data_IF_095371730259
#
_entry.id   IF_095371730259
#
_cell.length_a   1.000
_cell.length_b   1.000
_cell.length_c   1.000
_cell.angle_alpha   90.00
_cell.angle_beta   90.00
_cell.angle_gamma   90.00
#
_symmetry.space_group_name_H-M   'P 1'
#
loop_
_entity.id
_entity.type
_entity.pdbx_description
1 polymer ?
#
# COMPACT_ATOMS: atom_id res chain seq x y z
N UNK A 1 -56.65 51.89 -9.57
CA UNK A 1 -55.56 51.79 -10.87
C UNK A 1 -54.21 51.05 -10.14
N UNK A 2 -53.89 51.80 -9.27
CA UNK A 2 -52.36 51.83 -8.51
C UNK A 2 -52.63 50.06 -7.97
N UNK A 3 -53.24 49.38 -7.22
CA UNK A 3 -53.40 48.25 -7.02
C UNK A 3 -53.46 46.67 -7.92
N UNK A 4 -53.95 47.09 -9.43
CA UNK A 4 -54.04 46.46 -10.19
C UNK A 4 -52.56 46.66 -11.18
N UNK A 5 -51.33 47.72 -10.83
CA UNK A 5 -50.70 47.79 -11.30
C UNK A 5 -49.44 47.05 -10.85
N UNK A 6 -49.39 47.42 -9.41
CA UNK A 6 -48.83 46.51 -8.40
C UNK A 6 -48.93 45.29 -8.24
N UNK A 7 -50.05 44.57 -8.99
CA UNK A 7 -50.03 42.78 -9.14
C UNK A 7 -49.66 42.54 -10.49
N UNK A 8 -49.15 43.37 -11.36
CA UNK A 8 -48.74 43.34 -12.99
C UNK A 8 -47.49 43.05 -12.50
N UNK A 9 -46.86 43.67 -11.83
CA UNK A 9 -45.43 44.29 -11.89
C UNK A 9 -45.03 42.56 -11.10
N UNK A 10 -45.96 42.63 -9.79
CA UNK A 10 -45.15 41.33 -8.84
C UNK A 10 -45.26 39.89 -9.92
N UNK A 11 -46.05 39.65 -11.02
CA UNK A 11 -46.27 38.54 -12.13
C UNK A 11 -45.29 38.44 -12.72
N UNK A 12 -45.18 40.36 -13.40
CA UNK A 12 -43.87 39.79 -14.54
C UNK A 12 -42.57 39.72 -13.87
N UNK A 13 -42.47 40.18 -12.18
CA UNK A 13 -41.09 39.59 -11.58
C UNK A 13 -41.26 38.35 -11.35
N UNK A 14 -42.23 37.52 -10.78
CA UNK A 14 -42.58 36.02 -10.76
C UNK A 14 -41.72 35.13 -12.23
N UNK A 15 -42.59 35.63 -13.52
CA UNK A 15 -42.48 34.99 -14.38
C UNK A 15 -40.83 35.38 -15.09
N UNK A 16 -39.69 36.46 -14.89
CA UNK A 16 -38.76 36.70 -14.95
C UNK A 16 -37.79 35.84 -13.96
N UNK A 17 -38.21 35.27 -12.59
CA UNK A 17 -37.44 35.06 -11.32
C UNK A 17 -37.52 33.46 -11.59
N UNK A 18 -38.34 32.53 -11.65
CA UNK A 18 -38.71 31.60 -12.51
C UNK A 18 -37.61 31.10 -12.81
N UNK A 19 -37.45 31.23 -14.32
CA UNK A 19 -36.36 30.84 -15.23
C UNK A 19 -34.95 30.86 -14.64
N UNK A 20 -34.79 31.98 -13.90
CA UNK A 20 -33.30 32.06 -13.61
C UNK A 20 -32.89 31.17 -12.06
N UNK A 21 -34.04 31.04 -11.45
CA UNK A 21 -33.95 29.44 -10.29
C UNK A 21 -33.77 28.22 -11.03
N UNK A 22 -34.30 28.26 -11.76
CA UNK A 22 -34.41 26.69 -13.21
C UNK A 22 -33.22 26.31 -13.25
N UNK A 23 -32.22 27.71 -14.23
CA UNK A 23 -31.66 27.72 -14.81
C UNK A 23 -30.22 27.24 -13.67
N UNK A 24 -30.10 28.23 -12.18
CA UNK A 24 -29.17 27.93 -11.36
C UNK A 24 -29.78 27.03 -10.46
N UNK A 25 -30.36 26.20 -10.68
CA UNK A 25 -30.42 24.57 -9.86
C UNK A 25 -30.14 23.31 -10.94
N UNK A 26 -30.24 23.64 -12.03
CA UNK A 26 -29.92 22.93 -12.98
C UNK A 26 -28.06 22.73 -12.63
N UNK A 27 -27.96 24.29 -13.13
CA UNK A 27 -26.10 24.38 -13.20
C UNK A 27 -25.52 23.40 -11.31
N UNK A 28 -26.03 23.85 -10.72
CA UNK A 28 -25.86 23.58 -9.21
C UNK A 28 -25.73 22.00 -9.48
N UNK A 29 -26.73 21.39 -9.35
CA UNK A 29 -27.23 19.91 -9.65
C UNK A 29 -25.90 19.00 -10.61
N UNK A 30 -25.45 19.58 -11.71
CA UNK A 30 -24.45 19.39 -12.48
C UNK A 30 -22.96 19.44 -12.12
N UNK A 31 -23.11 20.62 -11.23
CA UNK A 31 -21.61 20.76 -10.34
C UNK A 31 -21.66 19.74 -9.58
N UNK A 32 -22.13 19.69 -8.42
CA UNK A 32 -22.52 18.53 -7.09
C UNK A 32 -22.19 16.92 -7.48
N UNK A 33 -22.73 16.85 -8.96
CA UNK A 33 -22.74 15.59 -9.77
C UNK A 33 -21.34 15.63 -10.12
N UNK A 34 -20.77 16.20 -10.42
CA UNK A 34 -19.11 16.27 -11.27
C UNK A 34 -17.88 16.50 -10.10
N UNK A 35 -18.49 17.02 -9.58
CA UNK A 35 -17.67 16.81 -7.84
C UNK A 35 -17.57 16.05 -7.08
N UNK A 36 -18.87 15.55 -6.94
CA UNK A 36 -18.88 14.07 -6.17
C UNK A 36 -18.11 12.99 -7.55
N UNK A 37 -18.10 12.99 -8.67
CA UNK A 37 -17.21 12.02 -9.74
C UNK A 37 -15.67 12.40 -9.50
N UNK A 38 -15.34 13.87 -9.28
CA UNK A 38 -14.00 13.94 -9.11
C UNK A 38 -13.61 13.82 -7.83
N UNK A 39 -14.49 13.76 -6.79
CA UNK A 39 -13.90 13.29 -4.75
C UNK A 39 -13.72 11.89 -5.71
N UNK A 40 -14.53 11.28 -6.13
CA UNK A 40 -14.54 9.80 -5.70
C UNK A 40 -13.08 9.33 -6.98
N UNK A 41 -12.85 10.17 -7.96
CA UNK A 41 -11.54 9.28 -8.81
C UNK A 41 -10.87 9.78 -8.28
N UNK A 42 -10.23 11.16 -7.32
CA UNK A 42 -9.13 11.11 -6.65
C UNK A 42 -9.06 10.27 -5.14
N UNK A 43 -10.09 9.76 -4.78
CA UNK A 43 -10.37 9.14 -3.99
C UNK A 43 -10.20 7.47 -4.42
N UNK A 44 -10.00 7.05 -5.20
CA UNK A 44 -9.76 5.81 -5.92
C UNK A 44 -8.43 6.11 -6.24
N UNK A 45 -7.64 6.88 -6.44
CA UNK A 45 -6.42 7.08 -7.10
C UNK A 45 -5.82 7.31 -5.87
N UNK A 46 -6.04 7.92 -4.88
CA UNK A 46 -5.25 7.61 -3.39
C UNK A 46 -5.46 6.02 -2.99
N UNK A 47 -6.63 5.37 -3.00
CA UNK A 47 -6.92 4.38 -3.02
C UNK A 47 -5.98 2.91 -3.08
N UNK A 48 -5.63 3.28 -4.52
CA UNK A 48 -5.10 2.54 -5.28
C UNK A 48 -3.05 2.69 -4.89
N UNK A 49 -2.50 3.92 -4.82
CA UNK A 49 -1.58 4.36 -4.05
C UNK A 49 -1.02 3.99 -2.71
N UNK A 50 -2.65 3.74 -2.03
CA UNK A 50 -2.40 3.70 -0.51
C UNK A 50 -2.14 1.96 -0.60
N UNK A 51 -3.18 0.72 -1.47
CA UNK A 51 -2.74 -0.31 -1.40
C UNK A 51 -1.18 -0.71 -1.65
N UNK A 52 -0.86 -0.23 -2.95
CA UNK A 52 0.96 -0.50 -3.06
C UNK A 52 1.39 -0.06 -2.41
N UNK A 53 0.95 0.77 -1.26
CA UNK A 53 2.43 1.25 -0.04
C UNK A 53 2.22 0.18 0.99
N UNK A 54 0.70 -0.35 0.95
CA UNK A 54 0.81 -1.48 2.42
C UNK A 54 1.22 -2.50 1.64
N UNK A 55 1.15 -2.40 0.40
CA UNK A 55 1.60 -4.41 -0.25
C UNK A 55 3.29 -4.61 0.00
N UNK A 56 4.25 -3.44 -0.49
CA UNK A 56 5.38 -3.02 0.00
C UNK A 56 5.52 -3.56 1.38
N UNK A 57 5.07 -2.77 1.87
CA UNK A 57 5.54 -2.61 3.79
C UNK A 57 5.18 -3.70 4.04
N UNK A 58 4.39 -4.89 3.51
CA UNK A 58 4.13 -6.35 3.79
C UNK A 58 5.02 -7.24 3.48
N UNK A 59 5.70 -6.85 2.04
CA UNK A 59 6.93 -7.40 1.29
C UNK A 59 7.78 -6.97 2.29
N UNK A 60 8.69 -5.91 3.20
CA UNK A 60 9.44 -5.74 3.70
C UNK A 60 9.35 -5.87 4.66
N UNK A 61 8.29 -6.30 5.69
CA UNK A 61 8.18 -6.27 7.76
C UNK A 61 7.28 -7.36 7.81
N UNK A 62 7.52 -8.15 8.80
CA UNK A 62 6.15 -9.14 9.32
C UNK A 62 4.76 -8.21 9.94
N UNK A 63 3.81 -9.19 9.21
CA UNK A 63 2.45 -8.52 9.00
C UNK A 63 2.29 -7.48 10.97
N UNK A 64 2.69 -8.35 11.96
CA UNK A 64 2.55 -8.29 13.26
C UNK A 64 3.23 -6.60 12.88
N UNK A 65 4.43 -6.69 13.16
CA UNK A 65 5.37 -5.12 12.73
C UNK A 65 4.66 -3.77 12.18
N UNK A 66 4.28 -4.63 10.51
CA UNK A 66 3.40 -3.39 10.07
C UNK A 66 2.57 -3.02 10.30
N UNK A 67 1.70 -3.52 11.28
CA UNK A 67 0.04 -3.28 11.38
C UNK A 67 0.13 -2.65 12.91
N UNK A 68 1.70 -2.49 13.52
CA UNK A 68 1.84 -1.64 14.86
C UNK A 68 2.22 -0.05 14.32
N UNK A 69 3.30 -0.50 12.81
CA UNK A 69 3.50 1.08 12.69
C UNK A 69 2.57 1.83 12.13
N UNK A 70 1.64 0.77 11.44
CA UNK A 70 0.35 1.71 10.74
C UNK A 70 0.10 2.43 11.89
N UNK A 71 -0.13 1.68 13.43
CA UNK A 71 -0.89 2.62 14.49
C UNK A 71 -0.01 3.96 15.14
N UNK A 72 0.95 4.32 14.52
CA UNK A 72 2.06 5.04 14.90
C UNK A 72 2.21 4.56 16.64
N UNK A 73 2.54 2.94 16.87
CA UNK A 73 2.74 2.45 17.90
C UNK A 73 4.13 2.35 17.86
N UNK A 74 4.76 2.53 19.08
CA UNK A 74 6.20 2.01 19.40
C UNK A 74 6.79 0.26 19.41
N UNK A 75 7.02 0.40 18.33
CA UNK A 75 7.69 -1.33 18.23
C UNK A 75 8.48 -1.71 19.01
N UNK A 76 7.83 -2.72 20.27
CA UNK A 76 8.64 -3.23 21.23
C UNK A 76 9.26 -4.56 20.89
N UNK A 77 10.68 -4.59 21.10
CA UNK A 77 11.18 -5.86 20.73
C UNK A 77 10.02 -7.12 21.24
N UNK A 78 10.34 -7.64 20.44
CA UNK A 78 9.59 -9.35 20.64
C UNK A 78 10.29 -10.30 21.32
N UNK A 79 10.21 -10.97 22.46
CA UNK A 79 10.80 -12.13 22.97
C UNK A 79 9.43 -13.27 22.01
N UNK A 80 10.63 -14.57 21.88
CA UNK A 80 9.53 -15.23 21.17
C UNK A 80 9.99 -17.24 22.62
N UNK A 81 9.31 -17.70 22.64
CA UNK A 81 9.92 -18.89 23.36
C UNK A 81 10.41 -20.01 22.95
N UNK A 82 9.71 -20.04 21.69
CA UNK A 82 10.63 -21.07 20.25
C UNK A 82 10.68 -20.46 19.39
N UNK A 83 11.44 -20.60 18.54
CA UNK A 83 12.00 -20.36 17.30
C UNK A 83 13.04 -21.21 16.57
N UNK A 84 12.62 -21.60 15.34
CA UNK A 84 13.64 -22.44 14.51
C UNK A 84 14.13 -21.58 13.19
N UNK A 85 15.84 -21.26 13.74
CA UNK A 85 16.37 -20.94 12.55
C UNK A 85 17.33 -21.41 11.75
N UNK A 86 16.90 -21.49 10.37
CA UNK A 86 17.64 -21.94 8.79
C UNK A 86 18.75 -21.33 8.23
N UNK A 87 19.95 -21.95 9.14
CA UNK A 87 20.83 -21.62 8.12
C UNK A 87 21.68 -22.95 6.85
N UNK A 88 21.63 -22.20 5.82
CA UNK A 88 22.51 -23.13 4.72
C UNK A 88 23.76 -21.84 4.00
N UNK A 89 24.11 -22.54 3.67
CA UNK A 89 25.36 -22.18 2.57
C UNK A 89 25.60 -23.04 1.96
N UNK A 90 26.37 -22.26 0.30
CA UNK A 90 26.59 -22.79 -0.90
C UNK A 90 27.81 -23.33 -0.41
N UNK A 91 27.90 -25.02 -0.12
CA UNK A 91 29.34 -25.46 -0.16
C UNK A 91 30.35 -25.49 -1.70
N UNK A 92 31.43 -24.96 -1.31
CA UNK A 92 31.82 -24.49 -2.82
C UNK A 92 31.84 -23.34 -3.49
N UNK A 93 30.85 -22.88 -3.13
CA UNK A 93 30.48 -21.58 -3.60
C UNK A 93 31.56 -20.66 -4.35
N UNK A 94 32.52 -20.57 -3.45
CA UNK A 94 34.70 -19.71 -4.00
C UNK A 94 34.69 -20.72 -5.42
N UNK A 95 34.79 -21.79 -5.75
CA UNK A 95 35.22 -22.32 -6.63
C UNK A 95 33.94 -22.04 -7.94
N UNK A 96 32.53 -22.12 -7.49
CA UNK A 96 31.97 -22.39 -8.79
C UNK A 96 32.23 -20.60 -9.14
N UNK A 97 32.39 -19.93 -8.23
CA UNK A 97 32.14 -18.31 -8.61
C UNK A 97 33.78 -17.38 -9.70
N UNK A 98 34.87 -18.72 -8.96
CA UNK A 98 36.10 -18.88 -9.78
C UNK A 98 36.45 -19.26 -11.27
N UNK A 99 35.03 -20.37 -11.09
CA UNK A 99 35.20 -20.68 -13.01
C UNK A 99 34.04 -20.21 -13.56
N UNK A 100 32.92 -19.74 -13.08
CA UNK A 100 31.86 -18.71 -14.02
C UNK A 100 32.35 -17.52 -14.39
N UNK A 101 31.30 -16.53 -15.14
CA UNK A 101 31.21 -15.06 -15.00
C UNK A 101 30.49 -14.75 -14.06
N UNK A 102 30.62 -13.50 -14.00
CA UNK A 102 29.81 -12.43 -13.11
C UNK A 102 28.43 -13.29 -12.95
N UNK A 103 27.99 -13.21 -14.32
CA UNK A 103 26.13 -12.98 -14.84
C UNK A 103 25.99 -14.87 -14.63
N UNK A 104 26.55 -15.95 -14.94
CA UNK A 104 26.07 -16.74 -14.94
C UNK A 104 26.22 -16.97 -12.96
N UNK A 105 26.81 -16.58 -12.10
CA UNK A 105 26.53 -17.14 -10.54
C UNK A 105 25.73 -16.11 -10.35
N UNK A 106 24.98 -14.78 -10.73
CA UNK A 106 23.89 -14.67 -10.47
C UNK A 106 22.80 -15.01 -10.71
N UNK A 107 22.67 -15.18 -12.33
CA UNK A 107 21.28 -16.12 -12.66
C UNK A 107 21.12 -17.30 -11.85
N UNK A 108 22.20 -18.38 -11.48
CA UNK A 108 22.36 -19.59 -10.11
C UNK A 108 22.23 -19.15 -9.49
N UNK A 109 21.90 -18.39 -8.69
CA UNK A 109 21.94 -17.88 -7.26
C UNK A 109 20.49 -17.52 -7.57
N UNK A 110 20.00 -16.32 -8.35
CA UNK A 110 18.41 -15.73 -8.82
C UNK A 110 17.59 -17.39 -8.79
N UNK A 111 17.70 -18.26 -9.81
CA UNK A 111 17.16 -19.28 -9.72
C UNK A 111 17.17 -20.49 -8.24
N UNK A 112 18.01 -20.33 -7.72
CA UNK A 112 18.24 -20.99 -6.44
C UNK A 112 17.19 -19.93 -5.27
N UNK A 113 17.54 -19.09 -5.23
CA UNK A 113 16.70 -18.36 -4.51
C UNK A 113 14.63 -18.21 -4.68
N UNK A 114 14.94 -18.19 -5.60
CA UNK A 114 13.60 -18.08 -6.94
C UNK A 114 12.71 -19.79 -6.04
N UNK A 115 13.26 -20.31 -6.35
CA UNK A 115 12.94 -22.34 -5.70
C UNK A 115 13.19 -22.14 -4.60
N UNK A 116 13.86 -21.49 -3.72
CA UNK A 116 13.22 -20.89 -1.95
C UNK A 116 12.39 -20.43 -1.86
N UNK A 117 12.25 -19.43 -2.40
CA UNK A 117 10.91 -18.18 -1.77
C UNK A 117 9.69 -19.11 -2.71
N UNK A 118 9.73 -19.83 -3.78
CA UNK A 118 8.34 -20.22 -3.79
C UNK A 118 8.25 -21.42 -3.34
N UNK A 119 8.89 -22.02 -2.46
CA UNK A 119 8.81 -23.33 -1.75
C UNK A 119 8.41 -22.49 -0.12
N UNK A 120 9.29 -21.79 0.16
CA UNK A 120 8.63 -20.75 1.08
C UNK A 120 7.48 -20.04 1.72
N UNK A 121 6.73 -19.93 0.27
CA UNK A 121 5.74 -19.07 0.34
C UNK A 121 4.29 -19.96 0.89
N UNK A 122 4.68 -21.18 1.06
CA UNK A 122 3.62 -22.06 0.87
C UNK A 122 3.71 -22.62 2.60
N UNK A 123 5.06 -22.20 3.39
CA UNK A 123 5.01 -22.15 4.82
C UNK A 123 4.64 -20.62 5.26
N UNK A 124 3.88 -20.24 6.74
CA UNK A 124 3.64 -19.20 7.23
C UNK A 124 5.30 -19.09 8.17
N UNK A 125 6.34 -18.90 7.03
CA UNK A 125 7.47 -18.26 7.86
C UNK A 125 8.43 -17.10 7.28
N UNK A 126 8.92 -16.87 8.36
CA UNK A 126 9.36 -14.94 7.75
C UNK A 126 10.47 -15.26 7.01
N UNK A 127 11.19 -14.81 6.23
CA UNK A 127 12.31 -14.18 5.51
C UNK A 127 13.35 -13.32 6.02
N UNK A 128 14.24 -13.11 6.72
CA UNK A 128 14.55 -12.16 7.67
C UNK A 128 15.89 -11.45 6.83
N UNK A 129 16.06 -10.52 6.25
CA UNK A 129 17.03 -10.02 5.65
C UNK A 129 18.29 -9.36 5.78
N UNK A 130 18.56 -9.87 7.39
CA UNK A 130 19.76 -9.44 7.96
C UNK A 130 20.34 -8.77 8.45
N UNK A 131 20.27 -8.56 9.71
CA UNK A 131 20.97 -7.83 10.48
C UNK A 131 20.47 -8.81 12.08
N UNK A 132 21.05 -9.87 12.12
CA UNK A 132 21.03 -11.13 13.12
C UNK A 132 22.33 -10.58 14.18
N UNK A 133 22.43 -10.11 15.15
CA UNK A 133 23.57 -9.53 16.18
C UNK A 133 24.44 -10.83 16.06
N UNK A 134 25.93 -10.53 15.80
CA UNK A 134 26.84 -11.58 15.67
C UNK A 134 26.82 -12.35 16.89
N UNK A 135 26.10 -11.60 18.03
CA UNK A 135 26.13 -12.15 19.32
C UNK A 135 25.28 -13.70 19.16
N UNK A 136 24.57 -13.81 18.31
CA UNK A 136 23.62 -15.50 18.79
C UNK A 136 24.18 -16.03 17.78
N UNK A 137 25.73 -15.99 16.78
CA UNK A 137 26.18 -17.12 16.36
C UNK A 137 26.59 -17.52 17.43
N UNK A 138 27.49 -17.45 17.85
CA UNK A 138 28.05 -17.63 18.67
C UNK A 138 27.97 -18.55 19.65
N UNK A 139 26.34 -18.38 20.24
CA UNK A 139 25.86 -19.64 21.12
C UNK A 139 25.96 -20.77 20.42
N UNK A 140 25.25 -20.70 18.98
CA UNK A 140 24.99 -21.94 18.21
C UNK A 140 25.92 -22.82 17.28
N UNK A 141 27.32 -22.21 17.63
CA UNK A 141 28.41 -22.87 17.34
C UNK A 141 28.85 -23.91 18.31
N UNK A 142 28.36 -24.00 19.46
CA UNK A 142 28.73 -24.50 20.69
C UNK A 142 27.75 -25.87 21.14
N UNK A 143 26.96 -26.12 20.39
CA UNK A 143 26.15 -27.62 20.74
C UNK A 143 26.35 -28.10 19.07
#
# INVERSE_FOLDING_TARGET
MFSLLQCWCLLVIACLVYPIILISFKQMMEWIHNYARNLKEKTQDLKRERQLAEDLLHQMLPKSVAKQLRKRQKVEAENYDQVTIFFSDIVGFTSIAASCTPLQVVEMLNNLYVCFDSRIESYDVYKARELIPIDLKKHMCDL
#
